data_IF_160684810864
#
_entry.id   IF_160684810864
#
_cell.length_a   1.000
_cell.length_b   1.000
_cell.length_c   1.000
_cell.angle_alpha   90.00
_cell.angle_beta   90.00
_cell.angle_gamma   90.00
#
_symmetry.space_group_name_H-M   'P 1'
#
loop_
_entity.id
_entity.type
_entity.pdbx_description
1 polymer ?
#
# COMPACT_ATOMS: atom_id res chain seq x y z
N UNK A 1 15.61 5.40 4.99
CA UNK A 1 14.41 5.15 4.81
C UNK A 1 12.86 5.05 5.63
N UNK A 2 13.27 3.45 6.21
CA UNK A 2 12.21 3.42 7.38
C UNK A 2 11.90 4.26 8.78
N UNK A 3 12.81 4.61 8.43
CA UNK A 3 12.82 5.98 10.04
C UNK A 3 12.07 7.46 9.51
N UNK A 4 12.25 7.25 8.31
CA UNK A 4 11.32 8.38 7.76
C UNK A 4 9.85 8.43 7.54
N UNK A 5 9.30 7.09 7.19
CA UNK A 5 7.92 6.86 6.60
C UNK A 5 7.27 6.76 7.88
N UNK A 6 8.00 5.75 8.82
CA UNK A 6 7.41 5.38 9.72
C UNK A 6 6.05 5.71 10.49
N UNK A 7 6.69 6.87 11.12
CA UNK A 7 5.70 8.51 11.58
C UNK A 7 4.28 8.51 10.69
N UNK A 8 5.04 8.82 9.60
CA UNK A 8 3.81 9.04 8.55
C UNK A 8 2.51 8.03 8.72
N UNK A 9 3.15 7.13 8.15
CA UNK A 9 2.30 5.39 7.94
C UNK A 9 1.50 5.63 9.79
N UNK A 10 1.70 5.83 11.05
CA UNK A 10 1.39 5.51 11.91
C UNK A 10 0.35 6.72 11.96
N UNK A 11 0.31 8.10 11.81
CA UNK A 11 0.05 9.30 11.78
C UNK A 11 -1.66 8.78 10.84
N UNK A 12 -0.93 8.34 9.69
CA UNK A 12 -2.23 7.63 8.98
C UNK A 12 -3.48 6.77 9.01
N UNK A 13 -2.41 5.94 9.96
CA UNK A 13 -3.54 4.97 10.65
C UNK A 13 -4.28 5.27 11.81
N UNK A 14 -3.76 6.46 12.78
CA UNK A 14 -4.28 7.09 13.85
C UNK A 14 -5.68 7.51 13.18
N UNK A 15 -5.45 8.56 11.92
CA UNK A 15 -6.24 9.69 11.70
C UNK A 15 -7.30 8.78 11.01
N UNK A 16 -7.32 7.78 10.29
CA UNK A 16 -8.02 7.22 9.56
C UNK A 16 -9.16 6.40 10.23
N UNK A 17 -7.89 5.39 11.39
CA UNK A 17 -8.72 5.07 12.04
C UNK A 17 -9.87 5.45 13.10
N UNK A 18 -9.80 6.63 13.57
CA UNK A 18 -10.70 7.40 14.27
C UNK A 18 -11.47 8.12 12.90
N UNK A 19 -11.33 8.36 11.53
CA UNK A 19 -12.77 8.62 10.86
C UNK A 19 -13.64 7.89 10.41
N UNK A 20 -13.00 5.90 10.74
CA UNK A 20 -13.86 4.73 10.67
C UNK A 20 -14.42 4.35 11.41
N UNK A 21 -14.38 5.04 12.82
CA UNK A 21 -15.16 4.89 14.41
C UNK A 21 -16.40 6.16 14.22
N UNK A 22 -15.83 7.10 13.85
CA UNK A 22 -16.37 8.58 13.80
C UNK A 22 -17.82 8.19 12.83
N UNK A 23 -17.63 7.44 11.62
CA UNK A 23 -18.67 7.00 10.68
C UNK A 23 -19.04 5.93 10.82
N UNK A 24 -19.38 5.09 12.00
CA UNK A 24 -20.02 4.16 12.92
C UNK A 24 -20.85 4.72 13.74
N UNK A 25 -20.65 6.32 14.04
CA UNK A 25 -21.37 7.29 14.84
C UNK A 25 -21.00 7.03 16.45
N UNK A 26 -19.88 6.70 16.56
CA UNK A 26 -19.17 6.50 17.82
C UNK A 26 -18.17 7.56 18.04
N UNK A 27 -17.51 7.45 19.49
CA UNK A 27 -16.50 8.37 19.70
C UNK A 27 -15.49 8.02 19.30
N UNK A 28 -14.56 9.00 18.09
CA UNK A 28 -13.20 8.97 17.77
C UNK A 28 -12.08 8.03 18.61
N UNK A 29 -12.26 8.80 20.13
CA UNK A 29 -11.56 7.95 21.36
C UNK A 29 -11.46 6.56 21.33
N UNK A 30 -12.28 5.90 20.95
CA UNK A 30 -12.44 4.24 21.05
C UNK A 30 -11.60 3.88 20.11
N UNK A 31 -10.73 4.31 18.90
CA UNK A 31 -10.03 3.64 18.43
C UNK A 31 -8.80 3.91 19.62
N UNK A 32 -8.39 2.65 19.50
CA UNK A 32 -7.09 2.36 19.90
C UNK A 32 -5.86 2.05 19.47
N UNK A 33 -5.31 2.93 19.03
CA UNK A 33 -3.77 2.63 17.93
C UNK A 33 -2.59 2.31 18.17
N UNK A 34 -2.73 1.87 20.18
CA UNK A 34 -1.76 1.13 20.20
C UNK A 34 -1.57 -0.30 20.49
N UNK A 35 -2.79 -1.00 19.50
CA UNK A 35 -2.97 -2.74 19.92
C UNK A 35 -1.89 -3.24 19.03
N UNK A 36 -1.55 -4.73 19.75
CA UNK A 36 -0.39 -4.93 19.30
C UNK A 36 -0.60 -5.14 17.71
N UNK A 37 -1.64 -5.39 17.04
CA UNK A 37 -1.91 -5.66 15.69
C UNK A 37 -1.60 -4.26 14.80
N UNK A 38 -2.25 -2.73 15.11
CA UNK A 38 -1.65 -1.52 14.67
C UNK A 38 -0.17 -1.93 14.86
N UNK A 39 0.34 -2.09 15.85
CA UNK A 39 1.71 -1.87 16.02
C UNK A 39 2.54 -3.11 15.39
N UNK A 40 2.22 -3.65 15.25
CA UNK A 40 2.86 -5.02 13.97
C UNK A 40 2.48 -4.41 12.54
N UNK A 41 1.41 -4.41 12.24
CA UNK A 41 1.42 -3.46 11.20
C UNK A 41 1.94 -2.60 10.67
N UNK A 42 2.12 -1.67 11.39
CA UNK A 42 2.70 -0.61 11.18
C UNK A 42 4.25 -0.61 11.01
N UNK A 43 4.98 -1.61 11.61
CA UNK A 43 6.43 -1.54 12.32
C UNK A 43 6.80 -2.53 10.90
N UNK A 44 6.08 -3.69 10.42
CA UNK A 44 6.28 -4.69 9.34
C UNK A 44 5.97 -3.46 7.80
N UNK A 45 4.93 -3.30 7.62
CA UNK A 45 4.74 -2.10 6.69
C UNK A 45 5.94 -0.91 6.47
N UNK A 46 6.19 -0.53 7.26
CA UNK A 46 6.99 0.76 7.32
C UNK A 46 8.89 -0.08 6.84
N UNK A 47 9.03 -1.14 7.40
CA UNK A 47 10.20 -1.67 6.85
C UNK A 47 9.96 -2.59 5.59
N UNK A 48 9.14 -3.01 4.71
CA UNK A 48 8.86 -3.42 3.46
C UNK A 48 8.94 -2.73 2.68
N UNK A 49 8.18 -1.20 2.75
CA UNK A 49 8.63 -0.30 1.45
C UNK A 49 9.96 0.07 1.98
N UNK A 50 10.80 -0.10 2.76
CA UNK A 50 11.87 0.66 2.26
C UNK A 50 12.68 -0.68 1.96
N UNK A 51 12.25 -1.93 2.25
CA UNK A 51 13.25 -2.96 1.25
C UNK A 51 12.66 -3.30 -0.39
N UNK A 52 11.55 -2.83 -0.61
CA UNK A 52 10.78 -3.16 -1.57
C UNK A 52 11.40 -1.71 -3.10
N UNK A 53 11.16 -0.38 -2.25
CA UNK A 53 12.01 0.52 -2.99
C UNK A 53 13.36 0.69 -3.18
N UNK A 54 14.44 -0.20 -2.54
CA UNK A 54 15.59 -0.49 -2.02
C UNK A 54 15.46 -1.61 -3.86
N UNK A 55 15.30 -2.47 -2.97
CA UNK A 55 15.29 -3.65 -4.46
C UNK A 55 14.55 -3.47 -5.86
N UNK A 56 13.26 -2.86 -5.80
CA UNK A 56 13.40 -2.87 -7.21
C UNK A 56 14.02 -1.26 -8.14
N UNK A 57 14.61 -0.56 -7.31
CA UNK A 57 16.04 0.05 -8.01
C UNK A 57 16.83 -0.68 -8.09
N UNK A 58 17.45 -1.41 -6.96
CA UNK A 58 18.48 -2.32 -7.26
C UNK A 58 18.90 -2.98 -8.92
N UNK A 59 17.47 -3.61 -8.72
CA UNK A 59 17.03 -4.69 -10.02
C UNK A 59 17.17 -3.89 -11.36
N UNK A 60 16.70 -3.05 -11.13
CA UNK A 60 16.55 -1.64 -12.57
C UNK A 60 18.34 -1.14 -12.93
N UNK A 61 18.75 -0.89 -11.80
CA UNK A 61 20.10 -0.53 -12.55
C UNK A 61 20.86 -1.68 -12.81
N UNK A 62 20.81 -2.53 -12.47
CA UNK A 62 21.78 -3.84 -12.31
C UNK A 62 21.12 -4.25 -13.99
N UNK A 63 20.07 -4.22 -14.46
CA UNK A 63 19.47 -4.56 -15.58
C UNK A 63 20.09 -3.49 -16.90
N UNK A 64 20.17 -2.10 -16.36
CA UNK A 64 20.27 -1.03 -17.30
C UNK A 64 21.60 -1.48 -17.39
N UNK A 65 22.19 -0.99 -16.27
CA UNK A 65 24.09 -1.51 -16.51
C UNK A 65 24.57 -2.52 -17.10
N UNK A 66 23.87 -4.09 -16.84
CA UNK A 66 24.40 -5.28 -17.54
C UNK A 66 24.10 -4.75 -19.49
N UNK A 67 23.31 -3.95 -19.62
CA UNK A 67 22.51 -4.04 -21.08
C UNK A 67 23.93 -2.54 -21.75
N UNK A 68 24.27 -1.91 -20.94
CA UNK A 68 24.91 -0.95 -20.84
C UNK A 68 26.82 -1.74 -21.85
N UNK A 69 27.32 -2.76 -20.96
CA UNK A 69 27.93 -3.05 -20.85
C UNK A 69 28.26 -3.93 -21.86
N UNK A 70 27.22 -4.43 -22.15
CA UNK A 70 27.14 -5.62 -23.34
C UNK A 70 27.23 -4.86 -24.80
N UNK A 71 26.62 -3.74 -24.40
CA UNK A 71 26.32 -2.99 -25.72
C UNK A 71 28.05 -1.80 -25.95
N UNK A 72 28.81 -1.99 -25.34
CA UNK A 72 30.67 -1.43 -25.19
C UNK A 72 30.54 -0.03 -25.15
N UNK A 73 29.21 0.05 -24.09
CA UNK A 73 28.80 1.87 -23.76
C UNK A 73 29.75 2.60 -23.04
N UNK A 74 30.28 3.79 -22.99
CA UNK A 74 31.80 4.55 -22.34
C UNK A 74 30.61 4.73 -20.85
N UNK A 75 31.58 5.43 -20.15
CA UNK A 75 31.56 5.66 -18.59
C UNK A 75 30.18 6.30 -18.82
N UNK A 76 30.46 7.16 -19.66
CA UNK A 76 29.10 8.97 -19.67
C UNK A 76 27.97 8.39 -20.33
N UNK A 77 28.00 7.47 -21.13
CA UNK A 77 26.64 6.57 -21.63
C UNK A 77 26.31 6.16 -20.12
N UNK A 78 27.33 4.88 -19.28
CA UNK A 78 26.34 4.59 -18.37
C UNK A 78 25.92 5.16 -17.34
N UNK A 79 26.68 6.46 -16.89
CA UNK A 79 26.11 7.50 -16.27
C UNK A 79 25.00 7.94 -16.42
N UNK A 80 24.96 7.66 -17.86
CA UNK A 80 23.10 8.60 -18.57
C UNK A 80 21.99 7.50 -18.19
N UNK A 81 22.41 6.38 -18.20
CA UNK A 81 21.45 5.10 -17.71
C UNK A 81 21.16 5.06 -16.48
N UNK A 82 22.00 5.83 -15.49
CA UNK A 82 21.71 5.55 -14.11
C UNK A 82 20.80 6.92 -13.81
N UNK A 83 20.90 8.15 -14.26
CA UNK A 83 20.37 8.95 -14.47
C UNK A 83 18.92 8.70 -15.06
N UNK A 84 18.86 8.36 -15.65
CA UNK A 84 17.33 7.85 -15.73
C UNK A 84 16.54 7.28 -15.21
N UNK A 85 16.74 5.50 -14.57
CA UNK A 85 16.43 4.52 -13.80
C UNK A 85 16.31 5.52 -12.39
N UNK A 86 17.26 6.78 -12.01
CA UNK A 86 16.96 7.26 -10.66
C UNK A 86 16.23 8.59 -10.76
N UNK A 87 15.85 9.23 -12.39
CA UNK A 87 14.78 10.29 -12.66
C UNK A 87 13.30 9.75 -12.29
N UNK A 88 13.66 8.62 -12.73
CA UNK A 88 11.95 7.28 -13.26
C UNK A 88 11.67 7.34 -11.83
N UNK A 89 12.47 6.71 -10.68
CA UNK A 89 12.28 6.63 -9.06
C UNK A 89 11.93 7.71 -8.35
N UNK A 90 12.28 8.84 -8.53
CA UNK A 90 11.46 10.57 -8.48
C UNK A 90 10.22 10.78 -8.65
N UNK A 91 10.04 10.15 -9.77
CA UNK A 91 8.75 10.82 -10.41
C UNK A 91 7.66 9.72 -10.30
N UNK A 92 7.04 9.14 -11.31
CA UNK A 92 6.05 8.42 -11.24
C UNK A 92 5.78 6.92 -10.59
N UNK A 93 7.15 6.22 -10.09
CA UNK A 93 7.21 5.87 -9.08
C UNK A 93 7.25 6.04 -7.51
N UNK A 94 7.82 7.32 -7.20
CA UNK A 94 7.31 7.96 -5.91
C UNK A 94 5.71 8.03 -6.23
N UNK A 95 5.24 8.69 -6.87
CA UNK A 95 3.61 9.05 -6.70
C UNK A 95 3.22 7.46 -6.72
N UNK A 96 3.17 6.65 -7.34
CA UNK A 96 2.39 4.99 -7.15
C UNK A 96 2.87 4.57 -6.21
N UNK A 97 3.87 4.59 -5.68
CA UNK A 97 4.55 4.19 -4.24
C UNK A 97 3.46 4.72 -3.23
N UNK A 98 3.58 6.07 -3.08
CA UNK A 98 2.80 6.80 -2.04
C UNK A 98 1.29 6.47 -2.19
N UNK A 99 0.48 6.51 -3.12
CA UNK A 99 -1.03 5.80 -3.39
C UNK A 99 -0.99 4.72 -3.11
N UNK A 100 0.02 3.78 -3.41
CA UNK A 100 -0.21 2.31 -2.66
C UNK A 100 -0.25 1.89 -1.53
N UNK A 101 0.89 2.71 -0.75
CA UNK A 101 1.18 2.65 0.69
C UNK A 101 0.35 3.86 1.62
N UNK A 102 -0.59 4.53 0.92
CA UNK A 102 -1.46 5.39 2.02
C UNK A 102 -2.68 4.90 1.84
N UNK A 103 -3.40 3.63 0.19
CA UNK A 103 -4.47 3.15 0.15
C UNK A 103 -4.45 1.79 1.39
N UNK A 104 -3.71 1.28 1.06
CA UNK A 104 -3.14 -0.20 2.33
C UNK A 104 -3.28 0.45 3.60
N UNK A 105 -2.56 1.47 4.03
CA UNK A 105 -2.80 1.91 5.71
C UNK A 105 -3.97 2.31 5.68
N UNK A 106 -4.34 2.94 4.94
CA UNK A 106 -6.29 3.45 5.06
C UNK A 106 -6.77 2.14 5.12
N UNK A 107 -7.11 1.30 4.44
CA UNK A 107 -7.68 0.15 4.37
C UNK A 107 -8.06 -0.98 5.50
N UNK A 108 -6.25 -0.71 6.01
CA UNK A 108 -5.94 -1.41 7.46
C UNK A 108 -6.66 -0.78 8.50
N UNK A 109 -6.44 0.33 8.33
CA UNK A 109 -7.25 1.43 9.57
C UNK A 109 -8.27 1.30 9.70
N UNK A 110 -9.31 1.37 8.60
CA UNK A 110 -11.04 1.40 8.56
C UNK A 110 -11.21 -0.16 9.18
N UNK A 111 -10.56 -1.55 8.53
CA UNK A 111 -10.73 -2.84 9.33
C UNK A 111 -10.26 -3.02 10.37
N UNK A 112 -9.54 -2.33 10.92
CA UNK A 112 -8.78 -2.07 12.37
C UNK A 112 -10.15 -1.65 13.23
N UNK A 113 -10.34 -0.59 12.85
CA UNK A 113 -11.77 0.09 13.76
C UNK A 113 -12.87 -0.44 13.59
N UNK A 114 -13.66 -0.79 12.59
CA UNK A 114 -14.83 -1.78 12.27
C UNK A 114 -14.26 -3.22 13.58
N UNK A 115 -13.72 -4.19 13.69
CA UNK A 115 -13.23 -4.80 14.51
C UNK A 115 -13.50 -4.18 15.97
N UNK A 116 -12.42 -2.80 16.04
CA UNK A 116 -12.50 -2.60 17.22
C UNK A 116 -13.67 -2.48 17.91
N UNK A 117 -14.52 -1.56 16.90
CA UNK A 117 -16.29 -0.99 16.88
C UNK A 117 -17.06 -2.73 17.92
N UNK A 118 -16.90 -3.78 17.42
CA UNK A 118 -17.33 -4.64 16.95
C UNK A 118 -18.75 -5.07 17.04
N UNK A 119 -19.53 -4.04 16.34
CA UNK A 119 -20.70 -3.69 15.88
C UNK A 119 -20.51 -4.01 13.96
N UNK A 120 -19.63 -3.93 13.22
CA UNK A 120 -19.59 -4.43 11.76
C UNK A 120 -19.07 -6.03 12.25
N UNK A 121 -19.62 -6.41 11.19
CA UNK A 121 -20.05 -8.01 10.98
C UNK A 121 -19.24 -8.34 9.71
N UNK A 122 -19.00 -7.67 8.68
CA UNK A 122 -18.70 -7.61 7.53
C UNK A 122 -18.42 -6.50 7.10
N UNK A 123 -17.87 -7.04 5.20
CA UNK A 123 -17.62 -6.32 4.43
C UNK A 123 -18.17 -6.68 2.99
N UNK A 124 -18.76 -6.06 2.64
CA UNK A 124 -18.99 -5.96 0.99
C UNK A 124 -18.30 -5.72 0.31
N UNK A 125 -18.17 -6.34 -0.99
CA UNK A 125 -17.60 -5.67 -2.30
C UNK A 125 -18.80 -5.50 -3.18
N UNK A 126 -19.19 -3.66 -3.25
CA UNK A 126 -19.41 -2.90 -3.90
C UNK A 126 -19.15 -2.33 -5.42
N UNK A 127 -19.83 -2.48 -6.61
CA UNK A 127 -19.19 -1.95 -7.88
C UNK A 127 -20.72 -1.01 -8.33
N UNK A 128 -20.33 -0.35 -9.32
CA UNK A 128 -21.35 0.19 -10.02
C UNK A 128 -22.06 -0.56 -11.54
N UNK A 129 -21.33 -1.43 -11.79
CA UNK A 129 -22.07 -2.42 -12.64
C UNK A 129 -22.30 -1.68 -13.79
N UNK A 130 -21.40 -0.77 -14.33
CA UNK A 130 -21.60 -0.24 -15.86
C UNK A 130 -20.33 -0.86 -16.74
N UNK A 131 -20.56 -0.97 -17.82
CA UNK A 131 -18.94 -1.43 -18.97
C UNK A 131 -18.05 -1.25 -18.88
N UNK A 132 -17.95 -0.66 -17.72
CA UNK A 132 -16.04 -0.52 -17.36
C UNK A 132 -15.55 -1.41 -16.43
N UNK A 133 -16.63 -1.93 -15.86
CA UNK A 133 -16.33 -2.59 -14.53
C UNK A 133 -15.69 -4.13 -15.34
N UNK A 134 -14.74 -4.40 -14.56
CA UNK A 134 -13.72 -5.63 -14.84
C UNK A 134 -14.84 -7.04 -14.52
N UNK A 135 -14.73 -7.86 -15.38
CA UNK A 135 -15.48 -9.44 -15.40
C UNK A 135 -15.61 -9.91 -13.87
N UNK A 136 -14.25 -9.97 -13.21
CA UNK A 136 -14.09 -10.60 -12.27
C UNK A 136 -14.83 -9.72 -10.85
N UNK A 137 -14.65 -8.68 -10.86
CA UNK A 137 -14.80 -7.60 -9.65
C UNK A 137 -16.85 -7.44 -9.98
N UNK A 138 -17.26 -7.47 -11.48
CA UNK A 138 -18.85 -8.12 -11.30
C UNK A 138 -19.30 -9.49 -10.46
N UNK A 139 -18.48 -10.20 -10.86
CA UNK A 139 -18.53 -11.10 -10.33
C UNK A 139 -18.65 -11.73 -8.66
N UNK A 140 -17.98 -10.55 -8.18
CA UNK A 140 -17.96 -9.93 -6.64
C UNK A 140 -19.26 -9.38 -5.99
N UNK A 141 -19.78 -8.59 -6.74
CA UNK A 141 -20.42 -7.87 -6.45
C UNK A 141 -21.56 -8.31 -5.22
N UNK A 142 -21.68 -7.38 -4.29
CA UNK A 142 -22.65 -8.01 -3.29
C UNK A 142 -21.97 -9.29 -2.45
N UNK A 143 -21.15 -9.66 -2.71
CA UNK A 143 -20.40 -10.95 -1.86
C UNK A 143 -20.11 -9.66 -0.39
N UNK A 144 -20.42 -10.65 0.45
CA UNK A 144 -20.31 -10.13 2.13
C UNK A 144 -19.10 -10.97 2.51
N UNK A 145 -18.29 -10.52 2.99
CA UNK A 145 -17.41 -11.62 3.75
C UNK A 145 -16.97 -11.06 5.21
N UNK A 146 -16.42 -11.69 6.22
CA UNK A 146 -15.62 -11.36 7.40
C UNK A 146 -14.15 -10.35 7.10
N UNK A 147 -14.38 -9.48 8.21
CA UNK A 147 -13.61 -8.76 8.38
C UNK A 147 -12.17 -8.91 8.04
N UNK A 148 -11.85 -10.03 8.49
CA UNK A 148 -10.68 -10.71 8.65
C UNK A 148 -10.26 -11.29 7.11
N UNK A 149 -11.17 -11.27 6.11
CA UNK A 149 -10.87 -12.28 5.29
C UNK A 149 -10.91 -11.57 3.93
N UNK A 150 -10.03 -12.09 2.72
CA UNK A 150 -9.75 -11.29 1.60
C UNK A 150 -10.87 -11.92 0.31
N UNK A 151 -11.28 -10.82 -0.52
CA UNK A 151 -11.96 -11.38 -1.49
C UNK A 151 -11.40 -12.32 -2.81
N UNK A 152 -10.28 -12.11 -2.81
CA UNK A 152 -9.20 -12.89 -3.69
C UNK A 152 -8.25 -13.67 -2.77
N UNK A 153 -8.26 -14.75 -2.81
CA UNK A 153 -7.07 -15.77 -2.28
C UNK A 153 -5.82 -15.77 -3.05
N UNK A 154 -5.55 -14.85 -4.11
CA UNK A 154 -4.31 -15.08 -5.05
C UNK A 154 -3.63 -13.77 -4.48
N UNK A 155 -2.79 -13.77 -3.30
CA UNK A 155 -2.31 -13.28 -3.09
C UNK A 155 -1.05 -12.25 -4.12
N UNK A 156 -0.62 -10.99 -3.83
CA UNK A 156 -0.34 -9.81 -4.88
C UNK A 156 -1.38 -9.34 -5.97
N UNK A 157 -1.53 -8.15 -5.57
CA UNK A 157 -1.74 -7.46 -6.75
C UNK A 157 -0.69 -6.80 -7.53
#
# INVERSE_FOLDING_TARGET
>A
MRLAIAPIIYALIVETGKDATEDLNLDPSMFNPTTPDVMNYYQQRSQKIAEDVNAETEKQLRATLSQGVDNDESDDQLQARVEIVMGAALTYRADRIARTEVTRAQGFADVEAWQQSGIVTGKEWYTVNDEKTCPNCRALDGRIISLDSDFYSLGTW
#
